data_IF_137363033702
#
_entry.id   IF_137363033702
#
_cell.length_a   1.000
_cell.length_b   1.000
_cell.length_c   1.000
_cell.angle_alpha   90.00
_cell.angle_beta   90.00
_cell.angle_gamma   90.00
#
_symmetry.space_group_name_H-M   'P 1'
#
loop_
_entity.id
_entity.type
_entity.pdbx_description
1 polymer ?
#
# COMPACT_ATOMS: atom_id res chain seq x y z
N UNK A 1 22.88 -35.79 4.11
CA UNK A 1 21.71 -35.28 5.09
C UNK A 1 21.17 -36.62 5.41
N UNK A 2 21.19 -36.96 7.16
CA UNK A 2 19.66 -37.43 7.35
C UNK A 2 18.88 -37.20 8.06
N UNK A 3 17.21 -37.94 7.13
CA UNK A 3 15.88 -37.04 7.54
C UNK A 3 14.87 -38.05 8.77
N UNK A 4 14.80 -37.36 9.76
CA UNK A 4 14.21 -38.35 10.65
C UNK A 4 12.15 -38.92 10.08
N UNK A 5 12.10 -39.36 9.45
CA UNK A 5 10.90 -39.97 9.10
C UNK A 5 9.89 -40.11 10.48
N UNK A 6 10.58 -40.74 11.27
CA UNK A 6 9.77 -40.75 12.46
C UNK A 6 8.93 -39.76 13.07
N UNK A 7 10.01 -39.25 12.98
CA UNK A 7 9.66 -37.11 13.54
C UNK A 7 8.50 -36.69 12.39
N UNK A 8 8.82 -36.82 11.22
CA UNK A 8 7.86 -36.35 9.96
C UNK A 8 6.21 -36.77 10.18
N UNK A 9 6.15 -38.06 10.61
CA UNK A 9 4.74 -38.63 10.88
C UNK A 9 4.72 -37.94 12.31
N UNK A 10 5.11 -38.01 13.21
CA UNK A 10 4.75 -37.48 14.48
C UNK A 10 3.89 -36.61 14.32
N UNK A 11 4.86 -34.93 13.59
CA UNK A 11 4.07 -33.88 13.15
C UNK A 11 2.76 -33.99 12.61
N UNK A 12 2.57 -35.38 11.75
CA UNK A 12 1.35 -35.18 10.78
C UNK A 12 2.01 -34.31 9.65
N UNK A 13 3.38 -34.12 8.97
CA UNK A 13 3.92 -33.67 7.91
C UNK A 13 3.84 -34.67 7.15
N UNK A 14 2.77 -34.18 6.18
CA UNK A 14 2.42 -34.74 4.46
C UNK A 14 3.69 -34.83 3.75
N UNK A 15 5.16 -34.65 3.69
CA UNK A 15 6.57 -34.73 3.12
C UNK A 15 6.51 -35.97 3.16
N UNK A 16 7.09 -36.33 1.81
CA UNK A 16 8.00 -37.34 1.32
C UNK A 16 9.48 -36.99 0.98
N UNK A 17 10.41 -37.96 0.92
CA UNK A 17 11.66 -37.80 0.59
C UNK A 17 11.99 -37.10 -0.99
N UNK A 18 11.01 -37.54 -1.90
CA UNK A 18 11.02 -36.84 -3.23
C UNK A 18 10.25 -35.51 -3.26
N UNK A 19 9.37 -34.95 -2.32
CA UNK A 19 8.75 -33.41 -2.12
C UNK A 19 9.86 -32.61 -1.65
N UNK A 20 10.94 -33.13 -0.94
CA UNK A 20 12.25 -32.60 -0.35
C UNK A 20 13.26 -32.16 -1.20
N UNK A 21 13.34 -33.30 -2.37
CA UNK A 21 14.64 -32.97 -3.17
C UNK A 21 13.66 -31.92 -3.90
N UNK A 22 12.45 -32.21 -4.41
CA UNK A 22 11.84 -31.57 -5.06
C UNK A 22 12.09 -30.25 -4.57
N UNK A 23 11.70 -29.60 -3.64
CA UNK A 23 12.16 -28.38 -2.72
C UNK A 23 13.66 -27.91 -2.54
N UNK A 24 14.81 -28.61 -2.99
CA UNK A 24 15.92 -28.44 -2.96
C UNK A 24 16.41 -28.03 -4.30
N UNK A 25 15.85 -28.34 -5.20
CA UNK A 25 15.52 -28.30 -6.60
C UNK A 25 14.79 -27.17 -7.33
N UNK A 26 14.07 -26.24 -6.49
CA UNK A 26 13.42 -25.89 -6.99
C UNK A 26 14.11 -24.33 -6.01
N UNK A 27 14.76 -24.80 -5.21
CA UNK A 27 15.42 -23.67 -4.59
C UNK A 27 16.57 -22.80 -5.16
N UNK A 28 17.03 -21.84 -4.45
CA UNK A 28 18.03 -20.76 -5.16
C UNK A 28 19.24 -21.18 -5.13
N UNK A 29 19.57 -22.64 -4.93
CA UNK A 29 20.89 -22.93 -4.72
C UNK A 29 21.55 -23.69 -6.30
N UNK A 30 20.41 -23.49 -7.18
CA UNK A 30 20.89 -23.80 -8.71
C UNK A 30 21.70 -25.43 -9.06
N UNK A 31 21.05 -26.60 -8.01
CA UNK A 31 21.80 -27.74 -8.27
C UNK A 31 21.01 -28.55 -9.50
N UNK A 32 21.82 -29.38 -10.02
CA UNK A 32 21.01 -30.16 -11.38
C UNK A 32 20.63 -31.26 -10.18
N UNK A 33 19.70 -31.98 -11.20
CA UNK A 33 19.13 -33.23 -10.96
C UNK A 33 19.57 -34.03 -10.66
N UNK A 34 20.87 -34.60 -11.71
CA UNK A 34 22.21 -35.33 -11.17
C UNK A 34 23.09 -35.37 -9.92
N UNK A 35 23.25 -34.20 -9.66
CA UNK A 35 23.80 -33.81 -8.42
C UNK A 35 23.35 -33.96 -6.67
N UNK A 36 21.19 -34.55 -6.97
CA UNK A 36 20.82 -34.89 -5.54
C UNK A 36 20.59 -36.40 -5.99
N UNK A 37 20.68 -37.59 -5.34
CA UNK A 37 20.34 -38.57 -5.11
C UNK A 37 19.71 -39.07 -3.79
N UNK A 38 18.51 -39.86 -3.70
CA UNK A 38 17.84 -40.18 -3.09
C UNK A 38 18.24 -41.69 -2.48
N UNK A 39 18.66 -42.07 -1.09
CA UNK A 39 18.88 -43.09 -0.56
C UNK A 39 17.77 -43.50 0.27
N UNK A 40 16.76 -44.17 -0.17
CA UNK A 40 14.96 -44.74 0.52
C UNK A 40 15.89 -45.54 1.50
N UNK A 41 16.22 -46.50 1.51
CA UNK A 41 16.58 -47.60 2.44
C UNK A 41 16.74 -46.83 3.42
N UNK A 42 18.12 -45.81 3.47
CA UNK A 42 18.45 -45.60 4.89
C UNK A 42 17.97 -43.56 5.11
N UNK A 43 17.09 -43.51 4.40
CA UNK A 43 16.24 -42.00 4.69
C UNK A 43 17.40 -40.88 4.81
N UNK A 44 18.46 -40.68 3.86
CA UNK A 44 18.94 -39.93 3.80
C UNK A 44 19.14 -39.26 2.14
N UNK A 45 19.20 -38.05 2.04
CA UNK A 45 19.87 -37.35 0.61
C UNK A 45 20.84 -36.94 0.57
N UNK A 46 21.50 -37.61 -0.41
CA UNK A 46 23.18 -37.47 -0.96
C UNK A 46 23.07 -36.10 -2.19
N UNK A 47 23.80 -35.40 -1.70
CA UNK A 47 24.11 -33.83 -2.07
C UNK A 47 25.29 -34.18 -2.55
N UNK A 48 25.51 -34.12 -4.19
CA UNK A 48 26.88 -33.95 -4.59
C UNK A 48 27.42 -32.99 -4.72
N UNK A 49 28.76 -32.59 -4.60
CA UNK A 49 29.35 -31.18 -4.66
C UNK A 49 30.28 -31.43 -5.97
N UNK A 50 29.93 -30.48 -7.54
CA UNK A 50 30.74 -30.24 -8.24
C UNK A 50 32.29 -30.07 -8.45
N UNK A 51 33.51 -30.18 -8.48
CA UNK A 51 34.45 -29.29 -7.96
C UNK A 51 34.32 -27.88 -9.42
N UNK A 52 34.01 -26.79 -9.02
CA UNK A 52 34.26 -25.53 -9.87
C UNK A 52 35.50 -25.53 -9.47
N UNK A 53 36.46 -24.48 -10.85
CA UNK A 53 37.61 -24.35 -11.49
C UNK A 53 37.38 -22.73 -10.21
N UNK A 54 36.62 -22.13 -9.86
CA UNK A 54 36.99 -20.84 -8.98
C UNK A 54 36.40 -20.90 -7.46
N UNK A 55 36.47 -21.59 -6.41
CA UNK A 55 36.15 -22.69 -5.32
C UNK A 55 37.19 -23.96 -4.76
N UNK A 56 37.39 -23.89 -4.01
CA UNK A 56 37.94 -25.02 -2.77
C UNK A 56 36.77 -25.80 -2.45
N UNK A 57 36.50 -27.15 -2.64
CA UNK A 57 35.50 -27.95 -2.52
C UNK A 57 35.18 -27.88 -1.43
N UNK A 58 36.10 -27.92 -0.08
CA UNK A 58 35.46 -27.26 1.74
C UNK A 58 34.62 -25.83 1.54
N UNK A 59 34.90 -25.18 1.09
CA UNK A 59 34.02 -23.72 0.65
C UNK A 59 32.38 -23.52 -0.14
N UNK A 60 32.62 -24.58 -1.03
CA UNK A 60 31.67 -25.05 -1.95
C UNK A 60 30.59 -25.99 -1.00
N UNK A 61 30.92 -27.16 -0.28
CA UNK A 61 30.61 -27.81 0.77
C UNK A 61 29.75 -26.89 2.23
N UNK A 62 30.63 -26.51 2.60
CA UNK A 62 30.08 -25.28 3.40
C UNK A 62 29.01 -24.23 3.88
N UNK A 63 29.00 -23.58 2.40
CA UNK A 63 28.11 -23.01 1.54
C UNK A 63 26.91 -23.55 1.22
N UNK A 64 26.86 -24.78 0.85
CA UNK A 64 25.70 -25.68 0.62
C UNK A 64 25.05 -25.89 1.64
N UNK A 65 26.04 -26.42 2.82
CA UNK A 65 25.77 -27.20 4.17
C UNK A 65 24.47 -25.94 4.75
N UNK A 66 24.94 -24.60 4.56
CA UNK A 66 24.25 -23.73 5.35
C UNK A 66 22.96 -23.29 4.54
N UNK A 67 23.39 -23.50 3.35
CA UNK A 67 22.02 -22.81 2.24
C UNK A 67 21.01 -24.04 2.53
N UNK A 68 21.39 -25.50 2.77
CA UNK A 68 20.39 -25.96 2.68
C UNK A 68 19.24 -26.50 4.01
N UNK A 69 19.93 -25.71 4.82
CA UNK A 69 19.45 -25.24 6.03
C UNK A 69 18.38 -24.72 5.82
N UNK A 70 18.41 -23.68 5.45
CA UNK A 70 17.33 -22.78 5.07
C UNK A 70 16.55 -23.26 3.95
N UNK A 71 16.41 -24.10 3.85
CA UNK A 71 15.03 -24.39 2.26
C UNK A 71 14.20 -24.54 3.15
N UNK A 72 12.92 -24.31 2.58
CA UNK A 72 11.86 -23.73 3.29
C UNK A 72 11.36 -25.58 2.00
N UNK A 73 10.67 -26.16 2.94
CA UNK A 73 10.24 -27.57 2.29
C UNK A 73 8.96 -28.03 2.67
N UNK A 74 7.85 -27.20 3.21
CA UNK A 74 6.88 -27.16 3.21
C UNK A 74 6.18 -25.71 3.62
N UNK A 75 4.77 -25.07 3.65
CA UNK A 75 4.03 -24.20 3.88
C UNK A 75 4.46 -22.95 3.04
N UNK A 76 4.24 -21.70 3.41
CA UNK A 76 4.37 -20.45 2.78
C UNK A 76 5.90 -20.02 2.89
N UNK A 77 6.79 -19.44 2.14
CA UNK A 77 8.08 -19.23 2.83
C UNK A 77 7.95 -17.46 3.36
N UNK A 78 6.73 -16.83 3.21
CA UNK A 78 6.58 -15.44 3.94
C UNK A 78 6.28 -15.61 5.02
N UNK A 79 5.95 -16.76 5.96
CA UNK A 79 5.19 -16.61 6.87
C UNK A 79 6.37 -16.87 8.17
N UNK A 80 6.29 -16.36 9.35
CA UNK A 80 7.49 -16.61 10.18
C UNK A 80 7.35 -17.15 10.99
N UNK A 81 5.88 -17.46 11.74
CA UNK A 81 5.02 -18.37 12.70
C UNK A 81 3.51 -18.14 12.75
N UNK A 82 3.12 -19.13 12.92
CA UNK A 82 1.47 -19.05 13.31
C UNK A 82 0.87 -19.82 14.73
N UNK A 83 -0.05 -18.88 15.36
CA UNK A 83 -0.10 -19.34 16.79
C UNK A 83 -1.56 -19.56 16.93
N UNK A 84 -2.83 -20.32 17.16
CA UNK A 84 -3.33 -21.09 17.65
C UNK A 84 -3.95 -20.25 19.14
N UNK A 85 -4.79 -19.19 18.60
CA UNK A 85 -5.75 -18.49 19.36
C UNK A 85 -6.98 -19.15 19.79
N UNK A 86 -7.55 -18.94 21.05
CA UNK A 86 -8.69 -19.77 21.48
C UNK A 86 -9.93 -18.73 22.10
N UNK A 87 -10.95 -18.43 21.13
CA UNK A 87 -11.69 -17.65 21.54
C UNK A 87 -12.91 -18.32 22.05
N UNK A 88 -13.29 -18.40 23.56
CA UNK A 88 -14.21 -18.74 24.83
C UNK A 88 -15.27 -17.86 24.74
N UNK A 89 -15.03 -16.92 23.74
CA UNK A 89 -16.85 -15.83 24.28
C UNK A 89 -17.84 -16.43 23.50
N UNK A 90 -17.66 -17.50 22.92
CA UNK A 90 -18.94 -18.54 22.47
C UNK A 90 -18.95 -19.54 21.94
N UNK A 91 -19.41 -20.07 22.28
CA UNK A 91 -19.99 -21.54 22.75
C UNK A 91 -20.60 -22.46 21.75
N UNK A 92 -19.71 -23.21 20.85
CA UNK A 92 -18.92 -23.82 21.05
C UNK A 92 -17.74 -22.74 21.15
N UNK A 93 -16.25 -23.17 21.84
CA UNK A 93 -14.91 -22.39 21.55
C UNK A 93 -14.44 -22.53 20.10
N UNK A 94 -14.29 -21.51 19.51
CA UNK A 94 -13.85 -20.68 18.32
C UNK A 94 -12.21 -20.68 18.08
N UNK A 95 -11.67 -21.42 17.65
CA UNK A 95 -9.87 -21.56 17.23
C UNK A 95 -9.93 -20.54 16.10
N UNK A 96 -8.95 -19.41 16.55
CA UNK A 96 -8.63 -18.41 15.28
C UNK A 96 -7.36 -18.92 14.99
N UNK A 97 -6.83 -18.44 14.26
CA UNK A 97 -5.58 -18.63 13.84
C UNK A 97 -4.97 -17.45 13.51
N UNK A 98 -3.30 -16.90 14.05
CA UNK A 98 -2.80 -15.68 14.21
C UNK A 98 -1.80 -15.81 13.55
N UNK A 99 -1.25 -15.67 12.26
CA UNK A 99 -0.59 -15.29 11.30
C UNK A 99 0.53 -14.55 11.80
N UNK A 100 1.65 -15.13 11.33
CA UNK A 100 2.94 -13.58 11.77
C UNK A 100 3.80 -13.84 10.44
N UNK A 101 3.37 -12.91 9.26
CA UNK A 101 4.29 -13.00 7.92
C UNK A 101 3.29 -12.39 6.95
N UNK A 102 3.37 -12.32 5.42
CA UNK A 102 3.07 -11.99 4.42
C UNK A 102 2.59 -12.73 3.36
N UNK A 103 1.37 -12.62 2.59
CA UNK A 103 1.15 -13.30 1.74
C UNK A 103 -0.47 -13.88 2.04
N UNK A 104 -1.14 -12.50 2.29
CA UNK A 104 -2.69 -12.97 2.62
C UNK A 104 -3.47 -13.54 1.42
N UNK A 105 -2.90 -13.21 -0.06
CA UNK A 105 -3.50 -14.17 -0.81
C UNK A 105 -3.14 -15.62 -0.97
N UNK A 106 -2.05 -16.14 -0.75
CA UNK A 106 -1.41 -17.58 -0.30
C UNK A 106 -2.23 -17.94 0.49
N UNK A 107 -2.86 -17.40 2.04
CA UNK A 107 -3.34 -17.62 3.25
C UNK A 107 -4.34 -18.30 2.82
N UNK A 108 -5.39 -16.91 1.88
CA UNK A 108 -6.63 -16.81 1.75
C UNK A 108 -7.27 -18.43 1.04
N UNK A 109 -6.19 -18.67 -0.03
CA UNK A 109 -5.84 -20.26 -1.01
C UNK A 109 -5.66 -20.95 -0.17
N UNK A 110 -5.72 -21.31 1.16
CA UNK A 110 -5.26 -22.46 2.24
C UNK A 110 -6.30 -23.21 2.43
N UNK A 111 -6.38 -24.66 2.05
CA UNK A 111 -7.54 -25.38 2.25
C UNK A 111 -7.78 -25.55 3.81
N UNK A 112 -8.95 -25.40 4.33
CA UNK A 112 -9.61 -25.36 5.62
C UNK A 112 -9.59 -23.51 5.99
N UNK A 113 -9.05 -22.81 5.65
CA UNK A 113 -9.00 -21.17 5.52
C UNK A 113 -10.21 -20.70 5.12
N UNK A 114 -11.10 -19.85 6.36
CA UNK A 114 -12.08 -19.38 5.34
C UNK A 114 -11.47 -17.58 4.90
N UNK A 115 -11.48 -18.17 3.71
CA UNK A 115 -11.04 -16.77 3.56
C UNK A 115 -11.64 -15.17 3.55
N UNK A 116 -13.06 -15.47 3.38
CA UNK A 116 -14.23 -14.29 3.73
C UNK A 116 -13.97 -14.07 4.87
N UNK A 117 -13.73 -14.23 5.85
CA UNK A 117 -13.17 -13.88 7.73
C UNK A 117 -11.81 -13.81 7.68
N UNK A 118 -10.95 -13.65 7.06
CA UNK A 118 -9.37 -13.76 7.20
C UNK A 118 -9.21 -11.88 6.78
N UNK A 119 -8.39 -11.37 7.94
CA UNK A 119 -8.26 -9.75 8.28
C UNK A 119 -6.28 -9.88 8.09
N UNK A 120 -6.21 -8.97 7.76
CA UNK A 120 -4.58 -8.71 7.91
C UNK A 120 -4.81 -7.00 8.21
N UNK A 121 -3.46 -6.67 9.06
CA UNK A 121 -3.24 -5.28 9.12
C UNK A 121 -2.23 -4.67 8.43
N UNK A 122 -1.42 -5.42 7.45
CA UNK A 122 -0.98 -4.84 6.09
C UNK A 122 -2.13 -4.17 5.01
N UNK A 123 -2.22 -3.27 5.50
CA UNK A 123 -3.15 -2.10 3.91
C UNK A 123 -2.48 -2.32 2.74
N UNK A 124 -1.45 -2.06 2.14
CA UNK A 124 -0.57 -2.26 1.13
C UNK A 124 -1.35 -3.86 0.43
N UNK A 125 -0.55 -4.60 1.35
CA UNK A 125 -1.26 -5.98 0.76
C UNK A 125 -3.14 -6.39 0.82
N UNK A 126 -3.92 -5.44 1.01
CA UNK A 126 -5.08 -5.80 1.26
C UNK A 126 -5.43 -5.26 -0.08
N UNK A 127 -4.50 -3.86 0.22
CA UNK A 127 -4.85 -3.47 -1.52
C UNK A 127 -4.73 -4.22 -3.01
N UNK A 128 -3.64 -4.52 -2.61
CA UNK A 128 -2.89 -5.61 -3.82
C UNK A 128 -3.90 -6.63 -3.92
N UNK A 129 -4.63 -7.45 -2.72
CA UNK A 129 -5.25 -8.45 -3.15
C UNK A 129 -6.43 -8.55 -3.17
N UNK A 130 -7.32 -7.55 -2.17
CA UNK A 130 -9.01 -7.08 -2.36
C UNK A 130 -9.80 -5.75 -2.64
N UNK A 131 -8.38 -5.29 -3.43
CA UNK A 131 -8.60 -4.07 -3.81
C UNK A 131 -9.15 -2.73 -2.70
N UNK A 132 -9.27 -1.28 -3.50
CA UNK A 132 -9.10 0.01 -2.85
C UNK A 132 -10.51 -0.25 -2.02
N UNK A 133 -11.39 -0.10 -2.12
CA UNK A 133 -12.70 -0.43 -0.82
C UNK A 133 -12.16 -1.32 -0.16
N UNK A 134 -11.76 -2.11 0.34
CA UNK A 134 -11.15 -3.30 1.34
C UNK A 134 -10.53 -2.50 2.09
N UNK A 135 -9.03 -2.24 1.40
CA UNK A 135 -8.50 -1.11 2.29
C UNK A 135 -9.00 0.19 2.40
N UNK A 136 -9.93 0.97 2.12
CA UNK A 136 -10.39 2.17 2.52
C UNK A 136 -11.10 1.62 4.02
N UNK A 137 -11.75 0.54 3.86
CA UNK A 137 -12.51 -0.29 4.86
C UNK A 137 -11.34 -0.58 6.22
N UNK A 138 -10.25 -1.63 5.76
CA UNK A 138 -9.10 -1.67 6.55
C UNK A 138 -8.43 -0.73 7.20
N UNK A 139 -7.97 0.49 6.46
CA UNK A 139 -7.78 1.84 7.41
C UNK A 139 -8.39 2.54 8.54
N UNK A 140 -10.40 2.71 8.15
CA UNK A 140 -10.81 3.11 9.19
C UNK A 140 -11.14 1.84 10.49
N UNK A 141 -11.11 0.49 10.18
CA UNK A 141 -11.23 -0.06 10.85
C UNK A 141 -9.50 -0.36 12.46
N UNK A 142 -8.25 -0.24 11.85
CA UNK A 142 -7.33 -0.43 12.58
C UNK A 142 -7.33 1.22 12.76
N UNK A 143 -7.67 2.07 12.51
CA UNK A 143 -7.36 3.33 12.93
C UNK A 143 -8.35 3.37 14.22
N UNK A 144 -9.62 3.01 14.13
CA UNK A 144 -10.35 3.00 15.41
C UNK A 144 -9.91 1.80 16.59
N UNK A 145 -9.41 0.96 15.95
CA UNK A 145 -8.94 -0.28 17.04
C UNK A 145 -7.77 0.58 17.80
N UNK A 146 -7.14 0.62 17.21
CA UNK A 146 -5.89 1.70 18.12
C UNK A 146 -6.41 2.77 18.48
N UNK A 147 -7.35 3.51 18.30
CA UNK A 147 -7.73 4.90 19.14
C UNK A 147 -8.23 4.12 20.46
N UNK A 148 -9.30 3.24 19.98
CA UNK A 148 -9.93 2.73 21.23
C UNK A 148 -9.06 2.32 22.07
N UNK A 149 -8.04 1.31 22.31
CA UNK A 149 -6.99 1.00 22.54
C UNK A 149 -6.05 1.52 23.60
N UNK A 150 -6.51 3.25 23.40
CA UNK A 150 -5.51 4.04 24.44
C UNK A 150 -6.73 4.67 24.89
N UNK A 151 -8.31 4.87 24.91
CA UNK A 151 -9.04 4.67 25.64
C UNK A 151 -9.74 6.42 24.93
N UNK A 152 -9.24 6.55 23.56
CA UNK A 152 -9.94 7.35 22.64
C UNK A 152 -11.01 7.19 21.77
N UNK A 153 -12.15 8.11 21.93
CA UNK A 153 -12.94 8.26 21.82
C UNK A 153 -13.01 9.30 20.28
N UNK A 154 -13.46 8.69 19.32
CA UNK A 154 -13.17 9.94 17.54
C UNK A 154 -14.44 9.33 16.95
N UNK A 155 -15.18 10.11 16.62
CA UNK A 155 -16.60 9.90 15.76
C UNK A 155 -15.86 9.20 14.22
N UNK A 156 -16.76 8.67 13.84
CA UNK A 156 -16.56 7.18 13.03
C UNK A 156 -16.57 8.63 11.20
N UNK A 157 -16.70 9.47 11.35
CA UNK A 157 -16.67 10.73 10.20
C UNK A 157 -15.26 11.30 10.40
N UNK A 158 -14.80 11.33 10.65
CA UNK A 158 -13.51 11.71 10.72
C UNK A 158 -12.60 10.82 10.36
N UNK A 159 -12.62 9.41 11.01
CA UNK A 159 -11.94 8.69 10.94
C UNK A 159 -12.59 8.24 9.04
N UNK A 160 -13.60 7.87 8.44
CA UNK A 160 -14.21 7.75 7.12
C UNK A 160 -13.59 9.09 6.09
N UNK A 161 -13.39 10.02 6.64
CA UNK A 161 -13.50 11.45 5.89
C UNK A 161 -11.55 11.39 5.56
N UNK A 162 -10.81 10.99 6.11
CA UNK A 162 -9.40 10.76 6.20
C UNK A 162 -9.19 9.34 5.35
N UNK A 163 -9.85 8.10 5.26
CA UNK A 163 -9.57 7.25 4.69
C UNK A 163 -10.33 7.36 3.03
N UNK A 164 -10.82 8.15 3.24
CA UNK A 164 -11.64 8.24 1.49
C UNK A 164 -11.04 9.05 0.96
N UNK A 165 -10.19 10.16 1.95
CA UNK A 165 -8.77 11.21 1.38
C UNK A 165 -7.98 10.30 0.61
N UNK A 166 -7.08 9.78 1.86
CA UNK A 166 -6.33 8.37 1.40
C UNK A 166 -6.82 7.50 0.17
N UNK A 167 -7.75 7.00 -0.53
CA UNK A 167 -7.92 6.33 -1.03
C UNK A 167 -8.94 6.71 -2.63
N UNK A 168 -9.25 8.39 -2.78
CA UNK A 168 -9.71 9.00 -3.51
C UNK A 168 -8.82 8.80 -5.11
N UNK A 169 -7.63 8.52 -5.02
CA UNK A 169 -7.21 8.63 -6.43
C UNK A 169 -7.17 7.16 -7.23
N UNK A 170 -8.04 6.10 -6.60
CA UNK A 170 -8.02 4.54 -6.76
C UNK A 170 -6.40 4.19 -6.40
N UNK A 171 -5.65 4.67 -5.45
CA UNK A 171 -4.44 4.29 -4.84
C UNK A 171 -4.16 4.35 -3.66
N UNK A 172 -3.73 3.57 -2.35
CA UNK A 172 -3.52 4.10 -1.05
C UNK A 172 -2.98 4.88 -1.39
N UNK A 173 -2.61 6.39 -0.98
CA UNK A 173 -1.64 7.33 -0.59
C UNK A 173 -2.11 7.55 0.33
N UNK A 174 -0.21 7.81 1.01
CA UNK A 174 -0.29 8.07 2.43
C UNK A 174 0.07 9.55 2.76
N UNK A 175 -0.47 10.77 3.72
CA UNK A 175 -0.24 11.75 4.11
C UNK A 175 1.43 11.74 4.36
N UNK A 176 2.25 12.01 3.20
CA UNK A 176 3.97 12.06 3.19
C UNK A 176 3.95 12.72 1.81
N UNK A 177 5.23 13.31 1.27
CA UNK A 177 5.62 14.42 0.60
C UNK A 177 5.59 13.73 -0.64
N UNK A 178 5.45 12.56 -1.05
CA UNK A 178 5.28 11.36 -2.08
C UNK A 178 3.30 11.11 -2.62
N UNK A 179 2.98 11.23 -1.43
CA UNK A 179 1.80 10.90 -1.62
C UNK A 179 1.07 12.49 -2.10
N UNK A 180 1.16 13.20 -1.07
CA UNK A 180 0.70 14.46 -1.54
C UNK A 180 0.95 15.14 -2.78
N UNK A 181 2.06 15.28 -3.22
CA UNK A 181 2.47 15.19 -4.68
C UNK A 181 1.78 14.80 -5.45
N UNK A 182 1.21 13.20 -4.98
CA UNK A 182 0.32 12.57 -5.94
C UNK A 182 -1.66 12.92 -6.30
N UNK A 183 -1.50 13.99 -4.59
CA UNK A 183 -3.05 14.20 -4.64
C UNK A 183 -2.95 15.31 -4.87
N UNK A 184 -2.43 16.26 -4.31
CA UNK A 184 -2.38 17.99 -4.90
C UNK A 184 -1.73 18.12 -5.97
N UNK A 185 -2.19 18.81 -7.38
CA UNK A 185 -1.11 19.92 -7.80
C UNK A 185 -1.41 21.09 -8.31
N UNK A 186 -1.06 21.92 -6.78
CA UNK A 186 -1.05 23.25 -6.68
C UNK A 186 0.43 23.31 -6.50
N UNK A 187 1.47 23.68 -6.56
CA UNK A 187 2.92 24.01 -6.91
C UNK A 187 3.23 24.52 -5.13
N UNK A 188 2.07 26.19 -5.03
CA UNK A 188 2.77 26.83 -3.90
C UNK A 188 1.88 25.49 -2.56
N UNK A 189 0.98 24.84 -2.97
CA UNK A 189 0.90 23.94 -1.89
C UNK A 189 1.96 22.96 -1.51
N UNK A 190 2.47 22.35 -2.37
CA UNK A 190 3.46 21.07 -2.33
C UNK A 190 5.16 21.76 -1.81
N UNK A 191 5.01 23.30 -2.36
CA UNK A 191 6.65 24.14 -1.95
C UNK A 191 6.08 24.63 -0.54
N UNK A 192 5.25 25.06 0.21
CA UNK A 192 5.09 25.05 1.46
C UNK A 192 4.95 23.58 2.45
N UNK A 193 5.06 22.47 2.36
CA UNK A 193 4.87 21.19 2.47
C UNK A 193 6.46 20.98 2.97
N UNK A 194 7.14 20.88 1.84
CA UNK A 194 8.50 20.01 2.11
C UNK A 194 9.07 20.59 0.24
N UNK A 195 10.70 20.36 0.22
CA UNK A 195 11.53 20.43 -1.01
C UNK A 195 11.13 21.93 -1.63
N UNK A 196 10.91 23.20 -1.23
CA UNK A 196 10.37 24.73 -1.14
C UNK A 196 10.84 24.39 -2.93
N UNK A 197 12.52 24.45 -2.98
CA UNK A 197 13.29 25.06 -4.03
C UNK A 197 13.25 24.10 -5.66
N UNK A 198 13.01 22.42 -5.02
CA UNK A 198 12.90 21.58 -5.94
C UNK A 198 11.31 21.77 -7.39
N UNK A 199 9.99 21.86 -5.94
CA UNK A 199 9.01 22.13 -6.40
C UNK A 199 9.28 23.67 -7.27
N UNK A 200 9.56 24.36 -7.37
CA UNK A 200 9.55 25.75 -7.66
C UNK A 200 10.33 25.82 -9.43
N UNK A 201 11.62 24.51 -9.07
CA UNK A 201 12.48 24.83 -10.05
C UNK A 201 11.99 23.81 -10.86
N UNK A 202 11.54 22.94 -10.78
CA UNK A 202 10.67 22.17 -11.25
C UNK A 202 9.30 22.69 -12.64
N UNK A 203 8.33 23.26 -11.49
CA UNK A 203 7.27 23.73 -11.85
C UNK A 203 8.28 25.20 -12.94
N UNK A 204 8.93 25.75 -12.73
CA UNK A 204 9.18 27.01 -13.64
C UNK A 204 9.94 26.17 -15.06
N UNK A 205 10.57 25.29 -15.11
CA UNK A 205 11.42 24.44 -15.43
C UNK A 205 10.30 23.31 -16.81
N UNK A 206 9.43 23.21 -16.29
CA UNK A 206 8.07 22.33 -17.03
C UNK A 206 7.23 23.32 -17.33
N UNK A 207 7.34 24.57 -16.94
CA UNK A 207 6.15 25.74 -16.99
C UNK A 207 4.79 25.62 -16.64
N UNK A 208 4.79 25.09 -15.60
CA UNK A 208 3.54 24.60 -14.81
C UNK A 208 2.56 25.81 -14.36
N UNK A 209 1.61 25.96 -14.75
CA UNK A 209 0.30 26.53 -14.14
C UNK A 209 -0.01 26.80 -13.21
N UNK A 210 -0.49 27.59 -12.31
CA UNK A 210 -1.27 27.38 -10.56
C UNK A 210 -2.74 27.89 -10.25
N UNK A 211 -3.50 27.33 -10.20
CA UNK A 211 -5.03 28.05 -10.29
C UNK A 211 -5.51 28.42 -8.94
N UNK A 212 -4.29 28.42 -8.44
CA UNK A 212 -4.82 29.25 -6.54
C UNK A 212 -6.40 29.36 -6.45
N UNK A 213 -6.49 27.53 -6.07
CA UNK A 213 -7.83 27.08 -5.48
C UNK A 213 -7.70 26.67 -4.04
N UNK A 214 -6.75 25.94 -3.65
CA UNK A 214 -6.56 25.52 -2.52
C UNK A 214 -6.24 26.83 -1.03
N UNK A 215 -6.23 26.73 -0.17
CA UNK A 215 -6.54 27.76 1.11
C UNK A 215 -4.85 28.10 1.20
N UNK A 216 -4.01 27.49 1.43
CA UNK A 216 -2.74 27.83 1.58
C UNK A 216 -1.91 28.97 0.45
N UNK A 217 -2.58 28.25 -0.94
CA UNK A 217 -1.95 29.09 -2.16
C UNK A 217 -2.58 30.57 -1.88
N UNK A 218 -3.77 30.81 -1.74
CA UNK A 218 -4.61 31.73 -1.30
C UNK A 218 -4.02 32.83 -0.12
N UNK A 219 -4.13 31.91 1.05
CA UNK A 219 -3.33 33.21 2.16
C UNK A 219 -2.10 33.56 1.28
N UNK A 220 -1.15 32.79 0.77
CA UNK A 220 -0.04 32.78 0.81
C UNK A 220 0.41 34.17 -0.33
N UNK A 221 -0.97 34.48 -1.29
CA UNK A 221 -0.77 35.78 -2.16
C UNK A 221 -1.80 36.82 -1.40
N UNK A 222 -2.40 36.86 -0.33
CA UNK A 222 -3.30 37.72 0.34
C UNK A 222 -4.85 37.70 -0.17
N UNK A 223 -5.09 36.38 -0.44
CA UNK A 223 -6.85 36.24 -1.29
C UNK A 223 -7.52 35.56 -0.19
N UNK A 224 -8.64 35.90 0.25
CA UNK A 224 -9.82 35.22 0.48
C UNK A 224 -9.68 33.73 0.84
N UNK A 225 -10.01 32.94 1.35
CA UNK A 225 -9.94 31.65 1.53
C UNK A 225 -11.31 30.91 0.75
N UNK A 226 -11.20 30.03 -0.03
CA UNK A 226 -12.46 29.43 -0.22
C UNK A 226 -13.75 28.52 -0.10
N UNK A 227 -13.46 28.94 1.44
CA UNK A 227 -13.80 27.90 2.44
C UNK A 227 -14.45 28.83 3.48
N UNK A 228 -15.50 28.73 4.39
CA UNK A 228 -15.97 29.49 5.38
C UNK A 228 -16.98 30.46 4.73
N UNK A 229 -16.66 31.60 5.04
CA UNK A 229 -17.60 33.04 4.68
C UNK A 229 -17.24 33.53 2.92
N UNK A 230 -16.11 32.78 2.83
CA UNK A 230 -15.61 32.95 1.10
C UNK A 230 -16.18 32.20 0.45
N UNK A 231 -17.17 31.03 0.51
CA UNK A 231 -17.90 30.24 -0.56
C UNK A 231 -18.55 31.39 -1.51
N UNK A 232 -19.53 32.50 -0.85
CA UNK A 232 -20.98 33.06 -1.32
C UNK A 232 -19.88 34.51 -1.57
N UNK A 233 -20.48 35.15 -2.48
CA UNK A 233 -20.59 36.61 -2.70
C UNK A 233 -21.74 37.24 -2.56
N UNK A 234 -21.63 38.55 -1.80
CA UNK A 234 -23.07 39.25 -1.39
C UNK A 234 -23.24 40.21 -3.26
N UNK A 235 -24.60 40.23 -3.41
CA UNK A 235 -24.85 40.90 -4.33
C UNK A 235 -26.06 42.12 -3.64
N UNK A 236 -25.59 43.68 -3.40
CA UNK A 236 -26.31 44.45 -3.40
C UNK A 236 -27.29 44.71 -4.31
N UNK A 237 -28.83 43.91 -3.93
CA UNK A 237 -29.89 44.54 -4.40
C UNK A 237 -30.40 45.82 -4.57
N UNK A 238 -29.88 46.53 -5.68
CA UNK A 238 -30.14 47.90 -6.25
C UNK A 238 -31.56 48.31 -7.18
N UNK A 239 -32.33 49.34 -6.62
CA UNK A 239 -33.42 49.21 -7.46
C UNK A 239 -33.09 49.78 -8.70
N UNK A 240 -33.84 49.32 -9.95
CA UNK A 240 -33.34 49.44 -11.88
C UNK A 240 -33.82 50.80 -11.38
N UNK A 241 -33.10 51.91 -11.95
CA UNK A 241 -33.27 53.21 -11.75
C UNK A 241 -33.29 52.93 -13.57
N UNK A 242 -34.32 53.52 -13.98
CA UNK A 242 -34.48 53.64 -15.30
C UNK A 242 -33.53 54.46 -15.94
N UNK A 243 -32.12 53.86 -16.82
CA UNK A 243 -31.08 54.68 -17.19
C UNK A 243 -32.15 55.12 -18.22
N UNK A 244 -31.79 56.86 -18.68
CA UNK A 244 -32.58 57.59 -19.86
C UNK A 244 -31.25 57.09 -20.41
N UNK A 245 -32.70 57.15 -22.15
CA UNK A 245 -31.75 56.46 -23.15
C UNK A 245 -30.78 57.10 -23.58
N UNK A 246 -29.46 56.92 -23.69
CA UNK A 246 -28.75 58.09 -24.33
C UNK A 246 -29.29 58.88 -25.43
N UNK A 247 -29.41 59.62 -24.88
CA UNK A 247 -29.25 60.26 -26.23
C UNK A 247 -27.86 60.43 -27.37
N UNK A 248 -28.38 59.88 -28.54
CA UNK A 248 -27.14 60.27 -29.12
C UNK A 248 -26.38 61.35 -29.36
N UNK A 249 -24.89 61.52 -29.37
CA UNK A 249 -24.08 61.83 -29.13
C UNK A 249 -23.83 62.84 -30.32
N UNK A 250 -23.70 65.25 -29.62
CA UNK A 250 -23.70 65.73 -30.82
C UNK A 250 -22.87 65.46 -32.39
N UNK A 251 -21.94 64.42 -31.72
CA UNK A 251 -20.96 63.74 -33.08
C UNK A 251 -21.56 63.30 -34.35
N UNK A 252 -22.80 62.36 -33.39
CA UNK A 252 -23.94 61.52 -34.14
C UNK A 252 -24.72 62.69 -35.21
N UNK A 253 -24.98 63.93 -34.45
CA UNK A 253 -25.71 64.70 -34.91
C UNK A 253 -25.26 66.01 -36.16
N UNK A 254 -24.37 65.72 -35.78
CA UNK A 254 -23.05 66.91 -36.23
C UNK A 254 -22.02 66.11 -37.48
N UNK A 255 -22.44 65.07 -37.80
CA UNK A 255 -21.86 64.12 -38.66
C UNK A 255 -20.20 64.25 -38.86
N UNK A 256 -19.95 64.56 -37.62
CA UNK A 256 -17.95 64.58 -37.20
C UNK A 256 -17.68 63.07 -37.18
N UNK A 257 -17.01 62.48 -38.32
CA UNK A 257 -16.32 61.71 -38.23
C UNK A 257 -14.75 61.49 -37.49
N UNK A 258 -15.03 60.50 -36.37
CA UNK A 258 -14.20 60.20 -35.45
C UNK A 258 -12.64 60.60 -35.82
N UNK A 259 -11.91 61.44 -34.85
CA UNK A 259 -10.74 61.26 -35.23
C UNK A 259 -9.93 60.27 -35.93
N UNK A 260 -9.46 59.39 -36.96
CA UNK A 260 -8.63 58.95 -36.94
C UNK A 260 -7.40 58.95 -36.62
#
# INVERSE_FOLDING_TARGET
MGIDMSRIKVLGLHINLETIVACILKSRMRLKPAQVEIAARTSRIIVRVESSRTSTINAELARLALSLQNVVVAGLPNIARAVIAVDDTRQPAIYKLCIEGYGLREVISTYGVVGERTRSNNICEIFQTLGIEAARTIIMSEITEVMEGHGMSVDWRHIMLLASQMTARGEVLGITRHGLAKMRESVFNLASFEKTADHLFDAAYYGQTDTINGVSERIILGMPAGIGTGIFKLLHHHEDKQIPSIDQTICIGLNLLPFT
#
